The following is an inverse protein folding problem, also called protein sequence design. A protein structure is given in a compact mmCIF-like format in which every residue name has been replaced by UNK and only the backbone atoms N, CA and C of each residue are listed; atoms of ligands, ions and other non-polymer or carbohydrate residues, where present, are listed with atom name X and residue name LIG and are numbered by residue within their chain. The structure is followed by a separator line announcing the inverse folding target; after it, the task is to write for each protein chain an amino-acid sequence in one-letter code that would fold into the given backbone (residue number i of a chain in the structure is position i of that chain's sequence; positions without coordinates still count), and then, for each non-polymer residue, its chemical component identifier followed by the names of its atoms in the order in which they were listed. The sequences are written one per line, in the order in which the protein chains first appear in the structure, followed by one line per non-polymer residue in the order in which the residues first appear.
data_IF_412452246943
#
_entry.id   IF_412452246943
#
_cell.length_a   1.000
_cell.length_b   1.000
_cell.length_c   1.000
_cell.angle_alpha   90.00
_cell.angle_beta   90.00
_cell.angle_gamma   90.00
#
_symmetry.space_group_name_H-M   'P 1'
#
loop_
_entity.id
_entity.type
_entity.pdbx_description
1 polymer ?
#
# COMPACT_ATOMS: atom_id res chain seq x y z
N UNK A 1 23.88 2.56 3.44
CA UNK A 1 22.31 1.90 3.71
C UNK A 1 21.88 2.51 2.31
N UNK A 2 22.55 1.69 1.10
CA UNK A 2 22.47 2.51 -0.54
C UNK A 2 22.64 1.69 -1.24
N UNK A 3 21.68 0.11 -0.84
CA UNK A 3 22.08 -0.80 -1.85
C UNK A 3 21.13 -1.78 -2.21
N UNK A 4 19.55 -0.88 -1.87
CA UNK A 4 18.35 -0.97 -2.42
C UNK A 4 17.51 -0.74 -3.45
N UNK A 5 18.23 0.94 -3.85
CA UNK A 5 16.78 1.23 -4.49
C UNK A 5 17.81 0.88 -6.10
N UNK A 6 18.48 -0.10 -6.29
CA UNK A 6 19.43 0.14 -7.71
C UNK A 6 18.54 -1.63 -8.65
N UNK A 7 18.26 -2.08 -7.47
CA UNK A 7 17.31 -3.40 -8.32
C UNK A 7 16.00 -2.85 -9.12
N UNK A 8 15.75 -1.82 -9.48
CA UNK A 8 14.02 -1.39 -9.95
C UNK A 8 15.00 -0.17 -10.78
N UNK A 9 16.08 0.29 -11.23
CA UNK A 9 16.31 0.72 -12.44
C UNK A 9 16.94 0.39 -13.37
N UNK A 10 17.47 -1.50 -13.62
CA UNK A 10 18.50 -1.60 -14.74
C UNK A 10 17.44 -2.66 -15.00
N UNK A 11 17.52 -2.60 -16.14
CA UNK A 11 16.93 -4.08 -17.19
C UNK A 11 16.05 -4.95 -16.15
N UNK A 12 14.58 -5.32 -16.49
CA UNK A 12 13.97 -6.14 -16.59
C UNK A 12 12.28 -6.34 -15.94
N UNK A 13 12.00 -5.42 -15.24
CA UNK A 13 10.36 -6.44 -14.74
C UNK A 13 10.14 -7.02 -15.65
N UNK A 14 9.66 -7.03 -16.82
CA UNK A 14 8.95 -8.05 -18.10
C UNK A 14 9.52 -9.17 -18.15
N UNK A 15 10.87 -9.46 -17.83
CA UNK A 15 11.27 -10.86 -17.91
C UNK A 15 11.43 -11.09 -16.78
N UNK A 16 11.48 -10.74 -15.60
CA UNK A 16 11.02 -11.21 -13.91
C UNK A 16 9.42 -11.37 -13.98
N UNK A 17 8.57 -10.79 -14.13
CA UNK A 17 7.39 -11.15 -14.42
C UNK A 17 6.69 -12.67 -14.47
N UNK A 18 7.41 -13.39 -15.38
CA UNK A 18 7.57 -15.00 -15.52
C UNK A 18 7.58 -15.48 -15.02
N UNK A 19 8.83 -15.35 -14.19
CA UNK A 19 9.14 -16.17 -12.69
C UNK A 19 8.36 -16.68 -11.75
N UNK A 20 7.63 -17.32 -10.93
CA UNK A 20 6.69 -17.39 -9.81
C UNK A 20 7.12 -17.14 -8.64
N UNK A 21 8.27 -17.49 -8.47
CA UNK A 21 9.04 -16.98 -7.21
C UNK A 21 8.96 -15.21 -7.20
N UNK A 22 9.45 -14.42 -8.26
CA UNK A 22 9.61 -12.82 -8.45
C UNK A 22 8.05 -12.26 -8.48
N UNK A 23 7.19 -13.01 -8.59
CA UNK A 23 5.94 -12.73 -8.75
C UNK A 23 5.20 -12.69 -7.34
N UNK A 24 6.08 -13.68 -6.31
CA UNK A 24 5.06 -13.92 -5.36
C UNK A 24 6.01 -13.05 -4.05
N UNK A 25 7.54 -12.88 -4.67
CA UNK A 25 8.01 -11.98 -3.76
C UNK A 25 7.53 -10.32 -3.85
N UNK A 26 7.11 -10.34 -5.13
CA UNK A 26 6.33 -8.42 -5.15
C UNK A 26 5.01 -8.20 -4.59
N UNK A 27 4.32 -9.55 -5.02
CA UNK A 27 2.74 -9.33 -4.43
C UNK A 27 3.37 -9.32 -2.43
N UNK A 28 4.10 -9.74 -2.03
CA UNK A 28 4.83 -10.00 -0.80
C UNK A 28 4.73 -8.56 0.26
N UNK A 29 6.07 -7.92 -0.88
CA UNK A 29 6.56 -6.69 -0.85
C UNK A 29 5.03 -5.95 -1.03
N UNK A 30 4.21 -6.06 -1.87
CA UNK A 30 3.13 -4.87 -1.89
C UNK A 30 2.19 -5.42 -0.78
N UNK A 31 1.70 -6.44 -0.30
CA UNK A 31 1.29 -7.05 1.76
C UNK A 31 1.64 -6.14 2.30
N UNK A 32 2.95 -5.83 2.67
CA UNK A 32 3.76 -5.25 3.73
C UNK A 32 3.56 -3.65 3.82
N UNK A 33 3.84 -3.36 2.64
CA UNK A 33 3.90 -1.48 1.84
C UNK A 33 2.73 -1.09 1.97
N UNK A 34 1.72 -1.99 2.18
CA UNK A 34 0.33 -1.63 2.18
C UNK A 34 -0.27 -1.36 3.53
N UNK A 35 0.29 -2.84 4.23
CA UNK A 35 0.01 -2.23 5.89
C UNK A 35 0.89 -1.32 6.82
N UNK A 36 1.85 -1.27 6.18
CA UNK A 36 2.75 0.10 6.66
C UNK A 36 1.66 0.98 6.37
N UNK A 37 1.51 1.50 5.01
CA UNK A 37 1.04 2.67 4.21
C UNK A 37 -0.44 2.84 5.49
N UNK A 38 -1.21 1.98 5.84
CA UNK A 38 -2.27 1.92 6.53
C UNK A 38 -1.84 2.00 8.36
N UNK A 39 -0.71 1.96 8.81
CA UNK A 39 0.07 2.14 9.92
C UNK A 39 0.05 3.51 10.23
N UNK A 40 1.03 4.15 8.97
CA UNK A 40 1.14 5.18 8.83
C UNK A 40 0.20 6.02 8.91
N UNK A 41 -1.02 5.91 8.22
CA UNK A 41 -2.25 6.74 8.48
C UNK A 41 -2.85 6.81 9.36
N UNK A 42 -2.76 5.97 10.90
CA UNK A 42 -3.46 5.43 11.47
C UNK A 42 -2.07 6.63 12.63
N UNK A 43 -1.14 6.56 12.73
CA UNK A 43 -0.45 7.18 13.33
C UNK A 43 -0.04 9.20 13.45
N UNK A 44 -0.29 9.14 11.66
CA UNK A 44 -0.44 10.86 11.18
C UNK A 44 -1.62 11.30 11.85
N UNK A 45 -2.59 10.77 12.09
CA UNK A 45 -3.65 10.52 12.23
C UNK A 45 -4.54 11.12 14.10
N UNK A 46 -3.09 10.59 14.61
CA UNK A 46 -3.17 10.35 16.05
C UNK A 46 -2.54 11.81 16.41
N UNK A 47 -1.77 11.60 15.75
CA UNK A 47 -0.56 13.11 15.39
C UNK A 47 -1.42 14.99 15.15
N UNK A 48 -2.31 14.28 14.50
CA UNK A 48 -2.96 15.21 14.00
C UNK A 48 -4.53 15.53 14.93
N UNK A 49 -4.33 14.65 16.26
CA UNK A 49 -5.24 14.86 17.22
C UNK A 49 -6.49 14.26 16.75
N UNK A 50 -6.85 13.48 15.59
CA UNK A 50 -7.77 12.68 15.42
C UNK A 50 -8.33 11.46 16.91
N UNK A 51 -9.69 10.78 17.35
CA UNK A 51 -9.37 10.41 18.05
C UNK A 51 -8.69 8.65 17.63
N UNK A 52 -8.03 8.50 18.31
CA UNK A 52 -7.28 6.97 18.56
C UNK A 52 -7.80 6.24 17.67
N UNK A 53 -8.05 5.38 16.60
CA UNK A 53 -8.38 4.26 15.80
C UNK A 53 -8.74 3.32 16.99
N UNK A 54 -9.61 2.79 17.68
CA UNK A 54 -9.40 1.69 18.14
C UNK A 54 -8.70 0.33 17.64
N UNK A 55 -7.74 0.04 18.01
CA UNK A 55 -6.46 -0.77 17.04
C UNK A 55 -7.74 -2.07 16.63
N UNK A 56 -8.24 -2.80 15.80
CA UNK A 56 -8.80 -4.10 15.14
C UNK A 56 -10.33 -4.04 15.32
N UNK A 57 -10.60 -2.90 15.56
CA UNK A 57 -12.02 -2.76 15.66
C UNK A 57 -12.55 -1.43 14.49
N UNK A 58 -12.00 -0.23 14.75
CA UNK A 58 -11.69 0.79 12.88
C UNK A 58 -11.92 -0.02 11.89
N UNK A 59 -13.33 -0.07 11.36
CA UNK A 59 -12.89 -0.90 9.88
C UNK A 59 -12.12 0.25 9.27
N UNK A 60 -11.22 -0.07 8.41
CA UNK A 60 -10.41 0.33 7.42
C UNK A 60 -11.19 1.51 7.01
N UNK A 61 -12.42 1.22 6.47
CA UNK A 61 -13.43 1.98 5.42
C UNK A 61 -13.18 3.67 6.49
N UNK A 62 -13.40 3.80 7.73
CA UNK A 62 -12.97 4.69 8.69
C UNK A 62 -12.04 5.37 8.74
N UNK A 63 -10.62 4.06 8.92
CA UNK A 63 -9.62 5.04 8.76
C UNK A 63 -9.24 5.66 7.61
N UNK A 64 -9.23 5.38 5.96
CA UNK A 64 -9.50 5.98 4.91
C UNK A 64 -10.11 7.48 5.17
N UNK A 65 -11.85 7.20 5.23
CA UNK A 65 -12.10 8.49 5.70
C UNK A 65 -11.67 9.67 6.07
N UNK A 66 -11.45 9.20 7.45
CA UNK A 66 -10.60 10.33 8.12
C UNK A 66 -9.24 10.62 7.19
N UNK A 67 -8.39 9.92 6.72
CA UNK A 67 -7.08 9.98 6.28
C UNK A 67 -7.39 11.00 4.88
N UNK A 68 -8.89 11.03 4.31
CA UNK A 68 -9.47 11.41 2.95
C UNK A 68 -9.77 13.07 3.98
N UNK A 69 -10.20 13.52 5.00
CA UNK A 69 -10.72 14.65 5.98
C UNK A 69 -9.44 15.07 6.45
N UNK A 70 -8.69 14.37 6.52
CA UNK A 70 -7.00 15.10 7.15
C UNK A 70 -6.46 15.53 5.76
N UNK A 71 -6.70 15.19 4.48
CA UNK A 71 -5.74 15.64 3.61
C UNK A 71 -4.62 14.51 2.66
N UNK A 72 -4.82 13.54 3.98
CA UNK A 72 -3.85 12.51 3.70
C UNK A 72 -3.43 11.79 2.34
N UNK A 73 -4.61 11.46 1.96
CA UNK A 73 -5.18 10.58 1.00
C UNK A 73 -6.19 11.76 -0.31
N UNK A 74 -6.23 11.34 -1.54
CA UNK A 74 -7.13 11.94 -2.31
C UNK A 74 -8.12 11.30 -2.72
N UNK A 75 -7.67 10.00 -3.07
CA UNK A 75 -9.06 9.08 -3.21
C UNK A 75 -9.29 8.07 -2.42
N UNK A 76 -10.18 7.69 -1.60
CA UNK A 76 -10.63 7.09 -0.75
C UNK A 76 -11.14 5.49 -1.25
N UNK A 77 -11.47 5.61 -2.51
CA UNK A 77 -11.48 4.46 -2.97
C UNK A 77 -10.74 3.81 -3.72
N UNK A 78 -9.45 4.01 -4.14
CA UNK A 78 -8.48 3.40 -4.06
C UNK A 78 -8.03 2.12 -3.56
N UNK A 79 -7.54 3.06 -1.94
CA UNK A 79 -6.88 2.29 -1.10
C UNK A 79 -8.16 1.58 -0.42
N UNK A 80 -9.28 1.51 -0.49
CA UNK A 80 -10.30 0.27 -0.41
C UNK A 80 -9.66 -1.24 -1.53
N UNK A 81 -9.93 -0.58 -2.52
CA UNK A 81 -9.59 -1.75 -3.96
C UNK A 81 -8.32 -2.20 -3.43
N UNK A 82 -6.85 -1.20 -2.61
CA UNK A 82 -6.09 -2.20 -2.58
C UNK A 82 -6.30 -3.09 -1.48
N UNK A 83 -6.98 -2.26 -0.46
CA UNK A 83 -7.10 -3.48 0.85
C UNK A 83 -7.63 -4.81 0.00
N UNK A 84 -8.81 -5.08 -0.89
CA UNK A 84 -9.36 -5.96 -1.28
C UNK A 84 -8.04 -6.83 -1.81
N UNK A 85 -7.46 -6.33 -2.64
CA UNK A 85 -6.60 -7.05 -3.69
C UNK A 85 -5.41 -7.65 -2.66
N UNK A 86 -4.94 -6.73 -1.29
CA UNK A 86 -4.38 -7.45 -0.15
C UNK A 86 -4.88 -8.44 0.24
N UNK A 87 -5.84 -8.32 0.98
CA UNK A 87 -7.04 -9.66 1.58
C UNK A 87 -7.05 -10.90 1.02
N UNK A 88 -7.39 -10.37 -0.84
CA UNK A 88 -7.05 -11.47 -1.95
C UNK A 88 -5.86 -12.34 -2.30
N UNK A 89 -5.08 -11.40 -1.96
CA UNK A 89 -3.44 -12.01 -2.27
C UNK A 89 -3.05 -13.12 -0.75
N UNK A 90 -3.53 -12.51 0.05
CA UNK A 90 -3.07 -13.04 1.72
C UNK A 90 -3.83 -14.50 1.55
N UNK A 91 -5.49 -14.80 1.34
CA UNK A 91 -6.44 -15.71 1.45
C UNK A 91 -6.20 -16.65 0.62
N UNK A 92 -6.36 -16.35 -1.01
CA UNK A 92 -6.35 -16.82 -1.86
C UNK A 92 -5.24 -16.43 -2.95
N UNK A 93 -3.96 -16.85 -2.80
CA UNK A 93 -3.05 -16.93 -3.54
C UNK A 93 -3.22 -17.96 -4.46
N UNK A 94 -2.68 -17.44 -6.04
CA UNK A 94 -2.76 -18.14 -7.01
C UNK A 94 -2.03 -17.46 -8.33
N UNK A 95 -1.50 -18.06 -9.21
CA UNK A 95 -0.58 -17.21 -10.35
C UNK A 95 -1.63 -16.01 -11.17
N UNK A 96 -2.70 -16.60 -10.79
CA UNK A 96 -3.64 -15.52 -11.67
C UNK A 96 -3.66 -14.20 -10.67
N UNK A 97 -3.86 -14.46 -9.78
CA UNK A 97 -4.10 -13.48 -8.43
C UNK A 97 -2.80 -12.50 -8.29
N UNK A 98 -2.10 -12.82 -8.68
CA UNK A 98 -0.28 -12.18 -8.40
C UNK A 98 -0.43 -12.13 -9.80
N UNK A 99 -0.75 -11.51 -10.69
CA UNK A 99 -1.03 -10.74 -11.79
C UNK A 99 -1.80 -10.09 -11.53
N UNK A 100 -2.81 -9.98 -11.48
CA UNK A 100 -3.53 -8.94 -11.16
C UNK A 100 -3.49 -8.26 -10.02
N UNK A 101 -2.74 -8.36 -9.12
CA UNK A 101 -1.71 -7.82 -7.94
C UNK A 101 -0.73 -6.69 -8.56
N UNK A 102 -0.02 -7.54 -9.27
CA UNK A 102 0.95 -7.00 -9.74
C UNK A 102 0.62 -5.65 -11.33
N UNK A 103 -0.88 -5.63 -11.74
CA UNK A 103 -0.81 -4.79 -12.62
C UNK A 103 -1.72 -3.42 -11.74
N UNK A 104 -1.59 -3.86 -10.24
CA UNK A 104 -2.39 -2.96 -9.64
C UNK A 104 -0.99 -1.94 -8.94
N UNK A 105 -0.15 -2.82 -8.59
CA UNK A 105 0.77 -2.27 -7.67
C UNK A 105 1.59 -0.69 -8.23
N UNK A 106 1.52 -0.85 -9.42
CA UNK A 106 2.11 1.03 -10.29
C UNK A 106 1.16 1.86 -9.45
N UNK A 107 -0.08 1.79 -9.52
CA UNK A 107 -0.89 3.04 -9.04
C UNK A 107 -0.87 3.06 -7.87
N UNK A 108 -1.16 1.89 -7.26
CA UNK A 108 -0.67 1.63 -5.34
C UNK A 108 0.44 2.62 -5.13
N UNK A 109 1.85 2.09 -5.65
CA UNK A 109 3.29 3.08 -5.52
C UNK A 109 2.71 4.71 -5.33
N UNK A 110 2.46 5.17 -6.66
CA UNK A 110 1.49 6.45 -6.49
C UNK A 110 1.08 6.64 -5.90
N UNK A 111 -0.24 6.42 -5.16
CA UNK A 111 -0.97 6.39 -4.17
C UNK A 111 0.05 6.38 -2.64
N UNK A 112 0.81 5.69 -2.55
CA UNK A 112 1.49 5.64 -1.41
C UNK A 112 2.43 6.40 -0.85
N UNK A 113 3.33 6.58 -2.30
CA UNK A 113 4.35 8.50 -2.56
C UNK A 113 3.44 9.54 -2.11
N UNK A 114 2.45 9.57 -2.88
CA UNK A 114 1.30 10.98 -2.03
C UNK A 114 1.26 10.86 -0.87
N UNK A 115 0.90 9.69 0.07
CA UNK A 115 0.77 9.29 1.40
C UNK A 115 1.63 10.07 2.01
N UNK A 116 2.91 9.66 2.03
CA UNK A 116 4.53 10.16 2.39
C UNK A 116 4.27 11.51 2.39
N UNK A 117 4.39 11.82 0.96
CA UNK A 117 4.60 13.66 0.96
C UNK A 117 3.70 14.36 1.63
N UNK A 118 2.39 14.01 1.47
CA UNK A 118 1.33 14.19 2.52
C UNK A 118 1.36 13.93 4.14
N UNK A 119 2.18 13.27 4.32
CA UNK A 119 2.34 13.20 6.04
C UNK A 119 3.52 14.46 6.34
N UNK A 120 4.85 13.91 5.28
CA UNK A 120 5.89 14.57 5.80
C UNK A 120 5.89 16.21 5.43
N UNK A 121 4.77 16.61 5.18
CA UNK A 121 4.47 18.47 4.67
C UNK A 121 3.34 19.34 5.85
N UNK A 122 3.44 18.12 6.99
CA UNK A 122 3.01 18.95 8.26
C UNK A 122 3.43 18.35 9.41
N UNK A 123 4.77 17.77 9.40
CA UNK A 123 5.70 17.63 10.06
C UNK A 123 6.92 19.06 10.51
#
# INVERSE_FOLDING_TARGET
MELRLWLLSSIGPMVFMGVPAYRAWAVKAFETSFEHAAALMEAALQERGFPKPCRGNEPFRLLVGRAKRAGMVGNAGEWRRYRDWRNVSVHHYSDDVARRVLNEVGAFIDSARALLVAVSNFG
#
